data_IF_964798981119
#
_entry.id   IF_964798981119
#
_cell.length_a   1.000
_cell.length_b   1.000
_cell.length_c   1.000
_cell.angle_alpha   90.00
_cell.angle_beta   90.00
_cell.angle_gamma   90.00
#
_symmetry.space_group_name_H-M   'P 1'
#
loop_
_entity.id
_entity.type
_entity.pdbx_description
1 polymer ?
#
# COMPACT_ATOMS: atom_id res chain seq x y z
N UNK A 1 14.03 10.82 -2.87
CA UNK A 1 14.72 9.81 -3.70
C UNK A 1 14.00 8.18 -4.08
N UNK A 2 14.01 8.25 -5.08
CA UNK A 2 13.16 6.54 -5.79
C UNK A 2 14.87 6.30 -6.48
N UNK A 3 14.49 5.26 -6.32
CA UNK A 3 15.58 3.94 -6.90
C UNK A 3 14.82 2.61 -7.09
N UNK A 4 14.92 2.73 -8.48
CA UNK A 4 15.02 1.04 -9.22
C UNK A 4 15.84 0.34 -9.51
N UNK A 5 15.63 -0.91 -9.33
CA UNK A 5 16.56 -2.10 -10.18
C UNK A 5 15.98 -3.12 -10.97
N UNK A 6 15.95 -2.88 -12.54
CA UNK A 6 14.85 -3.92 -13.31
C UNK A 6 15.88 -4.90 -13.67
N UNK A 7 15.98 -6.33 -13.39
CA UNK A 7 16.95 -7.07 -14.14
C UNK A 7 16.33 -8.19 -14.96
N UNK A 8 16.13 -8.70 -16.17
CA UNK A 8 15.52 -9.60 -17.04
C UNK A 8 16.90 -9.98 -17.66
N UNK A 9 16.41 -11.52 -17.33
CA UNK A 9 17.12 -12.49 -17.65
C UNK A 9 16.90 -13.75 -19.05
N UNK A 10 17.11 -14.03 -19.81
CA UNK A 10 16.05 -15.04 -20.33
C UNK A 10 17.47 -16.19 -20.16
N UNK A 11 16.86 -17.56 -19.52
CA UNK A 11 18.04 -18.40 -19.08
C UNK A 11 17.68 -19.14 -20.00
N UNK A 12 16.50 -19.51 -20.70
CA UNK A 12 16.08 -20.90 -21.84
C UNK A 12 15.19 -20.28 -22.83
N UNK A 13 15.15 -20.58 -23.82
CA UNK A 13 13.62 -20.54 -24.70
C UNK A 13 12.67 -20.43 -24.53
N UNK A 14 11.59 -19.39 -24.17
CA UNK A 14 10.50 -19.10 -23.14
C UNK A 14 10.34 -19.78 -21.90
N UNK A 15 11.85 -19.47 -21.10
CA UNK A 15 12.18 -19.41 -20.10
C UNK A 15 12.94 -18.09 -19.35
N UNK A 16 12.31 -16.81 -18.61
CA UNK A 16 12.65 -15.80 -17.60
C UNK A 16 12.67 -15.64 -16.48
N UNK A 17 13.57 -15.19 -16.04
CA UNK A 17 13.84 -14.92 -14.75
C UNK A 17 13.80 -13.47 -14.24
N UNK A 18 13.00 -12.54 -14.08
CA UNK A 18 13.10 -10.95 -13.40
C UNK A 18 12.91 -10.91 -12.19
N UNK A 19 14.12 -10.03 -11.79
CA UNK A 19 13.95 -9.48 -10.55
C UNK A 19 14.26 -7.90 -9.74
N UNK A 20 13.52 -7.39 -9.70
CA UNK A 20 12.34 -6.14 -9.13
C UNK A 20 12.82 -5.81 -7.65
N UNK A 21 13.62 -4.89 -7.97
CA UNK A 21 14.09 -3.61 -6.58
C UNK A 21 13.56 -2.20 -6.77
N UNK A 22 12.58 -2.02 -5.65
CA UNK A 22 12.63 -0.59 -5.37
C UNK A 22 12.98 0.29 -4.07
N UNK A 23 13.25 0.96 -4.12
CA UNK A 23 13.60 1.85 -2.44
C UNK A 23 13.23 3.19 -2.69
N UNK A 24 11.91 4.08 -1.94
CA UNK A 24 11.51 5.05 -2.45
C UNK A 24 11.31 5.43 -0.88
N UNK A 25 11.67 6.81 -0.59
CA UNK A 25 12.04 7.52 0.43
C UNK A 25 11.62 8.83 -0.04
N UNK A 26 10.51 9.36 0.82
CA UNK A 26 10.01 10.95 0.99
C UNK A 26 10.18 11.79 2.25
N UNK A 27 10.64 13.01 2.23
CA UNK A 27 10.72 13.42 3.01
C UNK A 27 9.88 14.90 2.97
N UNK A 28 8.88 15.18 3.90
CA UNK A 28 7.61 16.30 3.43
C UNK A 28 7.70 17.23 4.72
N UNK A 29 8.47 18.54 5.02
CA UNK A 29 8.27 19.44 6.23
C UNK A 29 7.61 20.56 5.50
N UNK A 30 6.67 21.18 6.53
CA UNK A 30 5.74 21.58 6.45
C UNK A 30 6.11 22.61 7.45
N UNK A 31 6.05 23.98 7.04
CA UNK A 31 5.76 25.03 8.18
C UNK A 31 4.76 26.23 7.74
N UNK A 32 3.82 26.78 8.50
CA UNK A 32 3.19 27.23 8.29
C UNK A 32 2.90 28.49 9.21
N UNK A 33 3.54 29.77 8.98
CA UNK A 33 3.21 30.26 9.63
C UNK A 33 1.91 31.44 9.52
N UNK A 34 1.00 32.25 10.29
CA UNK A 34 0.29 32.84 10.64
C UNK A 34 0.50 33.90 11.56
N UNK A 35 0.42 35.05 10.74
CA UNK A 35 0.78 36.56 11.40
C UNK A 35 0.02 37.13 12.45
N UNK A 36 0.29 37.47 13.63
CA UNK A 36 -0.59 37.98 14.74
C UNK A 36 -1.20 39.07 14.33
N UNK A 37 -0.65 39.77 13.46
CA UNK A 37 -1.75 40.27 12.56
C UNK A 37 -3.13 39.88 12.09
N UNK A 38 -3.00 38.97 11.69
CA UNK A 38 -4.22 38.28 10.90
C UNK A 38 -5.75 38.11 11.81
N UNK A 39 -6.73 38.62 11.01
CA UNK A 39 -7.89 38.76 11.56
C UNK A 39 -8.54 37.65 12.19
N UNK A 40 -7.72 36.61 12.77
CA UNK A 40 -8.12 35.44 12.75
C UNK A 40 -7.74 35.55 14.47
N UNK A 41 -7.10 36.59 15.01
CA UNK A 41 -6.45 36.87 16.28
C UNK A 41 -7.05 38.46 16.70
N UNK A 42 -8.09 39.25 16.13
CA UNK A 42 -8.32 40.81 16.41
C UNK A 42 -9.25 40.80 18.13
N UNK A 43 -9.60 39.34 18.55
CA UNK A 43 -10.10 39.72 19.78
C UNK A 43 -9.18 38.24 20.87
N UNK A 44 -7.94 38.32 20.83
CA UNK A 44 -7.22 37.12 21.22
C UNK A 44 -6.08 37.80 21.90
N UNK A 45 -5.58 37.25 23.39
CA UNK A 45 -4.63 38.09 24.15
C UNK A 45 -2.96 38.06 23.08
N UNK A 46 -2.21 38.49 23.84
CA UNK A 46 -1.06 38.65 22.38
C UNK A 46 -0.17 37.00 22.55
N UNK A 47 -0.17 36.51 23.51
CA UNK A 47 0.20 35.28 24.04
C UNK A 47 -0.09 34.33 23.35
N UNK A 48 -1.62 34.56 22.40
CA UNK A 48 -2.07 33.40 21.61
C UNK A 48 -2.23 33.93 20.59
N UNK A 49 -1.82 34.93 19.86
CA UNK A 49 -1.82 35.60 18.54
C UNK A 49 -0.36 35.18 18.10
N UNK A 50 -0.60 35.23 16.91
CA UNK A 50 0.09 34.48 15.87
C UNK A 50 0.71 33.24 15.75
N UNK A 51 0.59 31.93 15.12
CA UNK A 51 0.55 30.95 15.14
C UNK A 51 1.68 30.61 13.95
N UNK A 52 2.45 29.06 14.56
CA UNK A 52 3.72 28.76 13.64
C UNK A 52 3.14 26.89 13.86
N UNK A 53 2.27 26.39 12.56
CA UNK A 53 2.33 24.94 12.67
C UNK A 53 3.63 24.46 11.18
N UNK A 54 4.20 23.35 12.41
CA UNK A 54 5.33 22.86 11.55
C UNK A 54 4.97 20.84 12.12
N UNK A 55 5.08 20.41 10.64
CA UNK A 55 4.64 19.20 10.38
C UNK A 55 5.46 18.63 9.11
N UNK A 56 6.26 17.60 10.17
CA UNK A 56 7.65 16.56 9.41
C UNK A 56 6.63 15.17 8.81
N UNK A 57 7.13 14.50 7.73
CA UNK A 57 6.47 13.31 7.72
C UNK A 57 7.87 13.03 6.85
N UNK A 58 8.28 11.87 7.36
CA UNK A 58 9.04 11.11 6.69
C UNK A 58 8.33 8.98 6.23
N UNK A 59 8.76 9.12 5.20
CA UNK A 59 8.10 7.80 4.35
C UNK A 59 9.34 7.35 3.49
N UNK A 60 9.40 5.92 4.18
CA UNK A 60 10.37 5.08 3.28
C UNK A 60 9.11 3.67 2.92
N UNK A 61 9.70 3.38 1.58
CA UNK A 61 9.14 2.31 1.11
C UNK A 61 10.40 1.26 0.37
N UNK A 62 10.03 -0.20 0.75
CA UNK A 62 11.13 -0.79 -0.32
C UNK A 62 10.19 -2.12 -1.31
N UNK A 63 10.36 -2.30 -1.90
CA UNK A 63 9.56 -3.36 -2.86
C UNK A 63 10.48 -4.15 -2.94
N UNK A 64 10.84 -5.63 -3.19
CA UNK A 64 11.45 -6.69 -3.96
C UNK A 64 10.41 -7.29 -4.48
N UNK A 65 10.78 -8.08 -5.79
CA UNK A 65 9.98 -9.19 -6.55
C UNK A 65 10.86 -9.93 -7.17
N UNK A 66 11.07 -11.46 -7.28
CA UNK A 66 11.28 -11.94 -8.25
C UNK A 66 10.49 -12.82 -9.06
N UNK A 67 10.81 -13.06 -10.48
CA UNK A 67 9.48 -13.59 -11.18
C UNK A 67 10.12 -14.51 -11.84
N UNK A 68 9.72 -15.93 -12.10
CA UNK A 68 10.23 -16.99 -12.95
C UNK A 68 8.76 -16.76 -14.00
N UNK A 69 9.00 -16.95 -15.21
CA UNK A 69 8.18 -17.27 -16.72
C UNK A 69 8.36 -18.04 -17.40
N UNK A 70 7.34 -19.01 -18.06
CA UNK A 70 7.54 -19.68 -18.74
C UNK A 70 6.96 -19.95 -19.86
N UNK A 71 7.23 -19.94 -20.74
CA UNK A 71 6.15 -19.76 -21.83
C UNK A 71 6.88 -20.52 -22.85
N UNK A 72 6.11 -21.90 -23.19
CA UNK A 72 6.06 -22.59 -24.47
C UNK A 72 5.06 -22.74 -25.68
N UNK A 73 5.33 -23.25 -26.77
CA UNK A 73 4.33 -23.72 -27.66
C UNK A 73 4.42 -25.39 -27.39
N UNK A 74 3.15 -26.21 -27.29
CA UNK A 74 3.85 -27.92 -27.19
C UNK A 74 2.85 -28.39 -28.92
N UNK A 75 3.66 -28.82 -29.73
CA UNK A 75 2.85 -29.21 -30.79
C UNK A 75 2.21 -27.81 -31.59
N UNK A 76 1.52 -28.24 -32.75
CA UNK A 76 0.70 -27.04 -33.58
C UNK A 76 -0.49 -26.17 -32.67
N UNK A 77 -0.47 -26.71 -31.34
CA UNK A 77 -2.43 -26.31 -30.75
C UNK A 77 -2.18 -26.13 -29.19
N UNK A 78 -1.17 -26.43 -28.42
CA UNK A 78 -1.01 -26.53 -27.16
C UNK A 78 -0.32 -25.22 -26.71
N UNK A 79 -0.66 -24.05 -26.23
CA UNK A 79 0.57 -22.56 -25.55
C UNK A 79 0.22 -22.88 -24.26
N UNK A 80 1.01 -23.55 -23.79
CA UNK A 80 1.38 -23.05 -21.63
C UNK A 80 1.86 -22.05 -21.79
N UNK A 81 1.59 -21.00 -21.13
CA UNK A 81 2.21 -19.89 -19.85
C UNK A 81 1.95 -19.92 -18.30
N UNK A 82 3.07 -20.04 -17.79
CA UNK A 82 3.38 -20.31 -16.79
C UNK A 82 3.97 -19.01 -15.95
N UNK A 83 3.48 -18.71 -14.71
CA UNK A 83 4.26 -17.56 -14.04
C UNK A 83 4.21 -18.02 -12.58
N UNK A 84 5.48 -18.25 -11.92
CA UNK A 84 5.37 -17.70 -10.18
C UNK A 84 6.44 -17.23 -9.99
N UNK A 85 6.29 -16.59 -8.40
CA UNK A 85 7.19 -15.98 -7.51
C UNK A 85 6.89 -15.31 -6.60
N UNK A 86 7.75 -14.65 -5.57
CA UNK A 86 7.33 -14.07 -4.83
C UNK A 86 7.71 -12.41 -4.66
N UNK A 87 7.28 -12.14 -3.87
CA UNK A 87 7.39 -10.59 -3.04
C UNK A 87 7.54 -10.29 -1.66
N UNK A 88 7.92 -8.98 -1.54
CA UNK A 88 7.92 -8.25 -0.12
C UNK A 88 7.61 -6.70 -0.37
N UNK A 89 7.29 -6.54 0.29
CA UNK A 89 7.01 -4.84 0.55
C UNK A 89 7.15 -4.57 2.23
N UNK A 90 7.62 -3.52 2.70
CA UNK A 90 7.47 -3.09 3.24
C UNK A 90 7.13 -1.23 3.31
N UNK A 91 6.45 -0.55 4.05
CA UNK A 91 6.53 0.57 4.16
C UNK A 91 6.20 1.27 5.61
N UNK A 92 7.47 2.12 5.91
CA UNK A 92 7.39 2.81 7.03
C UNK A 92 7.27 4.47 7.12
N UNK A 93 5.93 4.53 7.64
CA UNK A 93 5.59 5.83 7.83
C UNK A 93 5.98 6.67 9.52
N UNK A 94 6.53 7.59 9.18
CA UNK A 94 6.86 8.25 10.43
C UNK A 94 6.14 10.04 10.39
N UNK A 95 5.65 10.35 11.18
CA UNK A 95 5.33 11.71 11.24
C UNK A 95 5.54 12.37 12.59
N UNK A 96 5.70 13.36 12.74
CA UNK A 96 5.54 14.37 13.80
C UNK A 96 5.42 15.76 13.93
N UNK A 97 4.16 16.35 14.80
CA UNK A 97 4.34 17.87 14.40
C UNK A 97 3.87 18.51 15.75
N UNK A 98 3.65 19.89 15.66
CA UNK A 98 3.25 20.89 16.56
C UNK A 98 2.34 22.23 16.13
N UNK A 99 1.91 22.57 17.10
CA UNK A 99 1.62 23.88 16.78
C UNK A 99 2.26 25.45 18.00
N UNK A 100 2.41 26.00 17.71
CA UNK A 100 3.07 27.06 18.82
C UNK A 100 2.27 28.13 18.74
N UNK A 101 1.86 29.05 19.40
CA UNK A 101 1.36 30.50 19.26
C UNK A 101 2.04 31.58 20.05
N UNK A 102 1.81 33.00 20.11
CA UNK A 102 2.23 33.71 20.96
C UNK A 102 3.61 33.95 20.45
N UNK A 103 3.43 34.27 19.31
CA UNK A 103 4.29 35.16 17.78
C UNK A 103 4.39 36.46 17.84
N UNK A 104 4.94 37.35 18.39
CA UNK A 104 4.27 39.04 18.53
C UNK A 104 5.01 39.67 17.65
N UNK A 105 5.32 39.21 16.42
CA UNK A 105 5.68 39.93 15.32
C UNK A 105 5.85 39.49 14.08
N UNK A 106 5.14 40.01 12.59
CA UNK A 106 5.88 38.88 11.73
C UNK A 106 6.99 38.86 10.89
N UNK A 107 8.10 39.84 11.81
CA UNK A 107 9.43 39.16 11.83
C UNK A 107 10.06 37.94 12.43
N UNK A 108 9.26 37.85 13.50
CA UNK A 108 10.25 36.63 14.67
C UNK A 108 8.90 35.31 13.76
N UNK A 109 8.99 35.18 12.75
CA UNK A 109 7.76 33.55 12.43
C UNK A 109 8.87 32.81 12.57
N UNK A 110 9.93 31.99 13.68
CA UNK A 110 9.94 31.42 13.86
C UNK A 110 9.80 30.60 15.15
N UNK A 111 10.29 29.14 15.30
CA UNK A 111 9.26 28.23 16.70
C UNK A 111 10.00 29.07 17.64
N UNK A 112 10.93 29.12 17.52
CA UNK A 112 12.01 29.48 19.07
C UNK A 112 11.54 31.28 20.00
N UNK A 113 10.64 31.68 18.79
CA UNK A 113 9.58 33.05 19.50
C UNK A 113 8.58 32.79 20.19
N UNK A 114 7.78 31.53 19.60
CA UNK A 114 6.79 30.74 20.39
C UNK A 114 6.78 30.85 21.81
N UNK A 115 5.99 31.53 22.40
CA UNK A 115 5.69 31.41 23.73
C UNK A 115 4.99 30.06 24.11
N UNK A 116 4.12 29.46 23.55
CA UNK A 116 3.34 28.78 24.46
C UNK A 116 2.48 27.73 23.00
N UNK A 117 1.94 26.42 23.50
CA UNK A 117 1.09 25.60 22.72
C UNK A 117 -0.43 25.92 22.73
N UNK A 118 -1.26 26.05 22.28
CA UNK A 118 -2.59 26.54 22.10
C UNK A 118 -3.10 25.67 23.64
N UNK A 119 -3.70 26.13 23.91
CA UNK A 119 -4.54 25.57 25.18
C UNK A 119 -5.11 23.71 25.08
N UNK A 120 -4.88 23.26 25.70
CA UNK A 120 -4.71 21.72 25.70
C UNK A 120 -4.41 21.01 24.00
N UNK A 121 -3.56 21.60 23.49
CA UNK A 121 -2.50 20.61 22.27
C UNK A 121 -1.52 20.46 22.91
N UNK A 122 -0.84 19.61 22.30
CA UNK A 122 0.63 19.01 22.62
C UNK A 122 1.13 18.67 21.28
N UNK A 123 2.56 18.29 21.43
CA UNK A 123 3.07 17.89 20.12
C UNK A 123 2.67 16.45 19.97
N UNK A 124 2.38 16.18 17.98
CA UNK A 124 1.66 14.89 17.72
C UNK A 124 3.00 14.12 17.26
N UNK A 125 3.00 12.71 17.44
CA UNK A 125 3.29 12.08 16.72
C UNK A 125 2.62 10.60 16.17
N UNK A 126 2.93 10.45 15.08
CA UNK A 126 2.53 9.17 14.46
C UNK A 126 3.79 8.37 13.83
N UNK A 127 3.52 6.61 13.71
CA UNK A 127 3.91 5.92 13.80
C UNK A 127 3.43 5.01 12.88
N UNK A 128 3.68 4.21 11.26
CA UNK A 128 3.29 3.34 10.85
C UNK A 128 4.24 2.33 10.21
N UNK A 129 3.67 1.03 10.30
CA UNK A 129 5.13 0.09 9.93
C UNK A 129 4.07 -0.80 9.49
N UNK A 130 4.02 -1.48 7.68
CA UNK A 130 3.21 -2.22 7.08
C UNK A 130 4.41 -3.01 6.57
N UNK A 131 4.11 -4.37 6.92
CA UNK A 131 4.99 -5.26 6.15
C UNK A 131 4.00 -6.52 5.11
N UNK A 132 4.02 -6.64 3.75
CA UNK A 132 3.95 -7.74 3.61
C UNK A 132 5.09 -8.66 2.79
N UNK A 133 4.49 -9.66 2.39
CA UNK A 133 5.11 -10.97 1.42
C UNK A 133 4.09 -11.74 1.04
N UNK A 134 4.77 -12.23 -0.34
CA UNK A 134 3.76 -13.30 -0.86
C UNK A 134 4.37 -14.16 -1.96
N UNK A 135 3.56 -15.60 -1.73
CA UNK A 135 4.29 -15.72 -3.11
C UNK A 135 3.17 -16.64 -4.03
N UNK A 136 3.06 -16.98 -5.50
CA UNK A 136 2.08 -17.19 -5.82
C UNK A 136 2.79 -17.61 -7.21
N UNK A 137 1.65 -17.93 -8.38
CA UNK A 137 1.86 -19.38 -9.29
C UNK A 137 0.69 -18.83 -9.87
N UNK A 138 0.65 -18.57 -11.33
CA UNK A 138 -0.14 -18.43 -12.54
C UNK A 138 0.12 -19.41 -13.81
N UNK A 139 -0.83 -20.07 -14.03
CA UNK A 139 -0.56 -21.28 -15.05
C UNK A 139 -2.02 -20.64 -15.85
N UNK A 140 -1.73 -20.59 -17.22
CA UNK A 140 -2.90 -20.35 -18.70
C UNK A 140 -2.48 -21.14 -19.55
N UNK A 141 -3.80 -22.12 -19.65
CA UNK A 141 -2.94 -23.11 -21.18
C UNK A 141 -4.47 -23.10 -22.00
N UNK A 142 -3.65 -22.40 -23.38
CA UNK A 142 -4.40 -22.57 -24.41
C UNK A 142 -4.46 -23.31 -25.53
N UNK A 143 -5.39 -24.32 -25.69
CA UNK A 143 -5.55 -25.50 -26.49
C UNK A 143 -6.79 -25.38 -27.84
N UNK A 144 -5.36 -25.04 -29.30
CA UNK A 144 -6.38 -25.08 -30.41
C UNK A 144 -6.80 -23.88 -30.54
N UNK A 145 -6.60 -22.94 -29.95
CA UNK A 145 -7.29 -21.65 -29.91
C UNK A 145 -8.65 -21.32 -29.67
N UNK A 146 -9.08 -22.99 -28.74
CA UNK A 146 -10.34 -22.76 -29.16
C UNK A 146 -11.00 -22.64 -26.86
N UNK A 147 -10.11 -23.82 -26.54
CA UNK A 147 -10.07 -23.62 -25.19
C UNK A 147 -9.06 -22.87 -24.47
N UNK A 148 -9.47 -22.82 -23.34
CA UNK A 148 -8.61 -21.81 -22.19
C UNK A 148 -9.08 -22.42 -20.71
N UNK A 149 -7.96 -22.54 -19.71
CA UNK A 149 -8.31 -22.61 -18.85
C UNK A 149 -6.91 -21.68 -17.74
N UNK A 150 -7.59 -21.29 -17.36
CA UNK A 150 -6.57 -20.48 -15.88
C UNK A 150 -6.12 -21.03 -14.58
N UNK A 151 -5.15 -21.24 -14.09
CA UNK A 151 -5.40 -21.39 -12.50
C UNK A 151 -3.95 -19.98 -11.95
N UNK A 152 -4.74 -19.71 -10.53
CA UNK A 152 -3.50 -18.85 -9.88
C UNK A 152 -4.02 -19.38 -8.72
N UNK A 153 -2.77 -19.20 -8.03
CA UNK A 153 -2.91 -19.59 -6.20
C UNK A 153 -1.82 -18.18 -6.03
N UNK A 154 -2.00 -17.72 -4.51
CA UNK A 154 -1.62 -16.88 -3.90
C UNK A 154 -1.49 -17.15 -2.52
N UNK A 155 -0.13 -16.82 -1.54
CA UNK A 155 -0.31 -17.15 -0.32
C UNK A 155 0.12 -15.91 -0.09
N UNK A 156 -0.47 -15.18 1.04
CA UNK A 156 -0.11 -13.76 1.22
C UNK A 156 -0.06 -13.21 2.59
N UNK A 157 0.95 -13.00 3.36
CA UNK A 157 0.83 -12.65 4.74
C UNK A 157 1.39 -11.09 4.65
N UNK A 158 0.65 -10.36 5.45
CA UNK A 158 0.72 -9.16 5.57
C UNK A 158 0.59 -9.08 7.54
N UNK A 159 1.48 -8.03 8.03
CA UNK A 159 1.49 -7.60 9.44
C UNK A 159 0.16 -6.35 10.12
N UNK A 160 -0.41 -6.48 9.08
CA UNK A 160 -1.94 -6.26 9.21
C UNK A 160 -2.99 -7.04 9.82
N UNK A 161 -2.56 -8.44 9.62
CA UNK A 161 -3.63 -9.71 9.63
C UNK A 161 -3.21 -9.51 11.31
N UNK A 162 -4.51 -10.27 11.90
CA UNK A 162 -3.79 -10.44 13.40
C UNK A 162 -3.03 -12.13 13.10
N UNK A 163 -2.18 -12.26 14.61
CA UNK A 163 -1.05 -13.12 15.00
C UNK A 163 -1.71 -14.46 14.66
N UNK A 164 -3.14 -14.71 14.37
CA UNK A 164 -3.55 -16.24 14.04
C UNK A 164 -3.46 -16.17 12.91
N UNK A 165 -3.78 -15.68 11.42
CA UNK A 165 -3.97 -16.06 10.59
C UNK A 165 -3.07 -14.62 9.72
N UNK A 166 -1.90 -14.44 9.92
CA UNK A 166 -1.00 -14.03 9.25
C UNK A 166 -0.90 -13.82 7.94
N UNK A 167 -0.87 -15.51 7.29
CA UNK A 167 -0.89 -15.73 6.16
C UNK A 167 -2.39 -16.43 5.40
N UNK A 168 -2.36 -15.96 4.18
CA UNK A 168 -3.81 -17.18 3.74
C UNK A 168 -3.85 -16.83 2.64
N UNK A 169 -4.33 -17.92 1.92
CA UNK A 169 -4.42 -18.46 0.52
C UNK A 169 -5.25 -18.03 -0.21
N UNK A 170 -5.06 -17.49 -1.24
CA UNK A 170 -6.22 -17.37 -2.32
C UNK A 170 -6.20 -18.41 -3.25
N UNK A 171 -7.02 -18.45 -4.00
CA UNK A 171 -6.82 -19.12 -5.32
C UNK A 171 -8.08 -18.69 -6.27
N UNK A 172 -7.87 -19.08 -7.86
CA UNK A 172 -8.49 -19.02 -8.67
C UNK A 172 -8.46 -19.68 -9.29
N UNK A 173 -9.94 -20.68 -10.64
CA UNK A 173 -10.05 -21.18 -11.69
C UNK A 173 -11.09 -20.69 -12.75
N UNK A 174 -10.33 -20.41 -13.76
CA UNK A 174 -11.12 -20.13 -14.98
C UNK A 174 -10.61 -21.14 -15.84
N UNK A 175 -12.41 -21.37 -16.63
CA UNK A 175 -12.15 -21.99 -17.97
C UNK A 175 -12.79 -21.17 -19.33
N UNK A 176 -12.41 -21.62 -20.22
CA UNK A 176 -13.13 -20.60 -21.35
C UNK A 176 -13.23 -21.78 -22.69
N UNK A 177 -14.01 -21.31 -23.40
CA UNK A 177 -14.42 -21.70 -24.88
C UNK A 177 -14.68 -20.91 -25.84
N UNK A 178 -13.94 -20.85 -27.09
CA UNK A 178 -13.89 -19.73 -28.07
C UNK A 178 -15.04 -21.02 -29.36
N UNK A 179 -16.19 -20.67 -28.76
CA UNK A 179 -17.44 -21.37 -29.30
C UNK A 179 -16.96 -21.28 -31.51
N UNK A 180 -16.88 -19.74 -31.66
CA UNK A 180 -16.94 -19.61 -32.92
C UNK A 180 -15.54 -20.12 -33.54
N UNK A 181 -14.53 -20.62 -32.89
CA UNK A 181 -13.81 -21.64 -33.36
C UNK A 181 -14.03 -23.15 -33.98
N UNK A 182 -15.02 -23.54 -33.59
CA UNK A 182 -16.02 -25.28 -33.47
C UNK A 182 -16.18 -25.01 -35.18
N UNK A 183 -15.91 -26.33 -35.89
CA UNK A 183 -16.69 -27.04 -36.63
C UNK A 183 -17.82 -26.50 -37.60
N UNK A 184 -18.56 -27.05 -35.96
CA UNK A 184 -20.34 -27.39 -36.51
C UNK A 184 -20.50 -25.57 -36.73
N UNK A 185 -19.98 -24.69 -35.91
CA UNK A 185 -20.37 -23.42 -35.88
C UNK A 185 -20.08 -22.62 -37.43
N UNK A 186 -20.96 -22.99 -38.47
CA UNK A 186 -19.80 -22.09 -39.76
C UNK A 186 -21.31 -21.05 -39.77
N UNK A 187 -21.48 -20.05 -39.20
CA UNK A 187 -22.49 -19.23 -39.08
C UNK A 187 -21.75 -17.69 -40.21
N UNK A 188 -22.08 -17.63 -40.64
CA UNK A 188 -21.95 -16.18 -41.74
C UNK A 188 -22.32 -14.96 -41.13
N UNK A 189 -21.40 -14.30 -40.49
CA UNK A 189 -21.63 -13.27 -40.19
C UNK A 189 -21.89 -12.91 -38.60
N UNK A 190 -20.74 -13.89 -37.83
CA UNK A 190 -20.89 -13.63 -36.17
C UNK A 190 -18.89 -13.83 -36.63
N UNK A 191 -18.34 -12.64 -35.68
CA UNK A 191 -17.20 -12.46 -35.61
C UNK A 191 -16.08 -13.37 -34.39
N UNK A 192 -16.97 -13.01 -33.58
CA UNK A 192 -16.71 -13.67 -31.96
C UNK A 192 -17.56 -14.65 -31.47
N UNK A 193 -17.95 -16.04 -30.75
CA UNK A 193 -18.97 -16.23 -29.76
C UNK A 193 -18.23 -17.00 -28.32
N UNK A 194 -17.77 -16.04 -27.27
CA UNK A 194 -16.56 -16.99 -26.10
C UNK A 194 -17.74 -17.26 -24.97
N UNK A 195 -17.39 -18.43 -24.23
CA UNK A 195 -17.63 -18.39 -22.99
C UNK A 195 -16.96 -18.69 -22.12
N UNK A 196 -17.34 -17.91 -21.16
CA UNK A 196 -15.89 -18.32 -20.05
C UNK A 196 -16.23 -18.12 -18.46
N UNK A 197 -16.24 -18.90 -18.30
CA UNK A 197 -16.09 -18.89 -16.55
C UNK A 197 -15.51 -19.15 -15.41
N UNK A 198 -15.28 -18.79 -14.28
CA UNK A 198 -14.76 -18.86 -13.14
C UNK A 198 -15.24 -18.70 -11.83
N UNK A 199 -14.08 -19.15 -10.89
CA UNK A 199 -14.86 -19.41 -9.70
C UNK A 199 -13.32 -19.10 -8.47
N UNK A 200 -13.28 -18.38 -7.74
CA UNK A 200 -11.93 -18.32 -6.40
C UNK A 200 -12.31 -17.84 -5.36
N UNK A 201 -11.72 -17.85 -4.44
CA UNK A 201 -11.50 -17.38 -3.09
C UNK A 201 -10.63 -16.25 -3.27
N UNK A 202 -10.78 -15.02 -2.83
CA UNK A 202 -10.18 -14.07 -3.24
C UNK A 202 -10.62 -12.83 -1.63
N UNK A 203 -9.49 -12.45 -1.00
CA UNK A 203 -9.91 -11.60 0.18
C UNK A 203 -9.31 -9.85 -0.08
N UNK A 204 -9.59 -9.42 0.66
CA UNK A 204 -9.47 -7.93 0.64
C UNK A 204 -8.52 -7.24 1.65
N UNK A 205 -7.65 -6.14 1.72
CA UNK A 205 -6.62 -6.67 2.64
C UNK A 205 -6.84 -4.85 2.86
N UNK A 206 -7.94 -3.94 2.77
CA UNK A 206 -7.59 -2.55 3.27
C UNK A 206 -7.99 -1.78 3.64
N UNK A 207 -7.74 -2.48 4.84
CA UNK A 207 -7.92 -2.16 6.41
C UNK A 207 -6.61 -1.36 7.14
N UNK A 208 -6.73 -0.59 7.69
CA UNK A 208 -5.71 -0.05 8.55
C UNK A 208 -4.74 -0.18 9.41
N UNK A 209 -3.32 -0.56 9.31
CA UNK A 209 -2.59 -1.24 10.32
C UNK A 209 -3.40 -1.07 11.67
N UNK A 210 -2.77 -1.85 12.33
CA UNK A 210 -3.30 -2.15 13.77
C UNK A 210 -5.01 -2.61 14.57
N UNK A 211 -5.95 -2.22 13.24
CA UNK A 211 -7.47 -2.39 13.31
C UNK A 211 -7.41 -4.04 14.02
N UNK A 212 -6.46 -5.09 14.09
CA UNK A 212 -6.67 -6.27 14.48
C UNK A 212 -6.32 -6.41 15.72
N UNK A 213 -5.30 -4.88 16.37
CA UNK A 213 -4.78 -5.28 18.02
C UNK A 213 -5.88 -4.46 18.55
N UNK A 214 -5.83 -4.65 19.67
CA UNK A 214 -6.22 -3.61 21.24
C UNK A 214 -5.04 -2.24 20.96
N UNK A 215 -5.70 -1.23 20.23
CA UNK A 215 -4.90 -0.35 21.27
C UNK A 215 -5.25 1.16 22.01
N UNK A 216 -4.25 1.46 22.66
CA UNK A 216 -4.54 2.31 23.75
C UNK A 216 -4.17 3.53 23.24
N UNK A 217 -4.85 4.47 23.93
CA UNK A 217 -4.88 5.98 23.66
C UNK A 217 -4.74 6.90 25.02
N UNK A 218 -3.62 7.26 25.31
CA UNK A 218 -3.49 7.85 26.65
C UNK A 218 -4.49 9.37 26.29
N UNK A 219 -4.68 9.75 27.24
CA UNK A 219 -5.39 10.68 27.89
C UNK A 219 -5.14 11.29 29.41
N UNK A 220 -4.37 12.75 28.44
CA UNK A 220 -3.73 13.17 29.78
C UNK A 220 -4.97 14.19 30.50
N UNK A 221 -6.14 13.77 30.29
CA UNK A 221 -7.23 14.60 30.87
C UNK A 221 -7.61 13.60 32.35
N UNK A 222 -7.26 13.31 32.47
CA UNK A 222 -7.46 11.85 33.32
C UNK A 222 -6.68 11.54 34.42
N UNK A 223 -6.74 12.18 35.40
CA UNK A 223 -6.02 12.59 36.79
C UNK A 223 -6.02 11.00 37.38
N UNK A 224 -4.86 10.21 37.26
CA UNK A 224 -5.38 8.90 37.96
C UNK A 224 -4.14 8.92 38.82
N UNK A 225 -4.52 9.91 40.25
CA UNK A 225 -3.65 9.84 41.48
C UNK A 225 -2.18 9.28 40.87
N UNK A 226 -1.53 10.46 40.23
CA UNK A 226 -0.02 10.49 40.12
C UNK A 226 0.32 9.52 38.21
N UNK A 227 -0.81 8.80 37.57
CA UNK A 227 -0.36 8.17 36.34
C UNK A 227 -0.95 8.65 35.59
N UNK A 228 -0.69 8.78 34.50
CA UNK A 228 -1.54 8.59 33.18
C UNK A 228 -2.20 8.03 32.34
N UNK A 229 -3.83 7.92 32.30
CA UNK A 229 -5.06 7.54 32.12
C UNK A 229 -4.94 6.52 30.72
N UNK A 230 -4.67 5.46 30.41
CA UNK A 230 -5.20 4.83 29.35
C UNK A 230 -6.13 3.86 28.97
N UNK A 231 -6.71 4.53 27.79
CA UNK A 231 -8.13 4.03 27.57
C UNK A 231 -8.41 3.29 26.06
N UNK A 232 -8.55 1.83 26.23
CA UNK A 232 -8.92 1.08 24.80
C UNK A 232 -9.27 2.24 23.58
#
# INVERSE_FOLDING_TARGET
LNNVLDLRVEVLPGFRVEGFFSLNKSKDDTEKFTSPEAHEFNNKEASESGRIEISNKKSMTYEGRVTLSYNKMFGTGTLLNAMGGANIQSSENNGNGYTAVGLYSDKLGHPAFATRYPEGATPQGSQGLERSMGLFLNANVIYDDRYFADASIRYEGSSKFGEDQRFTPFWSLGLGWNIHKEKFLNMSGTDRIKLRGSLGYTGNASFSPYQAMTTYKYDAGLDYDKGIGAIP
#
